data_IF_417473951986
#
_entry.id   IF_417473951986
#
_cell.length_a   1.000
_cell.length_b   1.000
_cell.length_c   1.000
_cell.angle_alpha   90.00
_cell.angle_beta   90.00
_cell.angle_gamma   90.00
#
_symmetry.space_group_name_H-M   'P 1'
#
loop_
_entity.id
_entity.type
_entity.pdbx_description
1 polymer ?
#
# COMPACT_ATOMS: atom_id res chain seq x y z
N UNK A 1 9.25 -23.02 4.77
CA UNK A 1 8.37 -23.12 5.77
C UNK A 1 9.67 -23.19 7.00
N UNK A 2 9.55 -21.98 7.60
CA UNK A 2 10.63 -21.59 8.75
C UNK A 2 9.76 -21.50 10.01
N UNK A 3 9.57 -22.77 10.84
CA UNK A 3 8.60 -22.27 12.75
C UNK A 3 7.56 -22.80 12.04
N UNK A 4 6.74 -23.08 11.58
CA UNK A 4 5.29 -23.47 11.21
C UNK A 4 4.57 -22.86 10.49
N UNK A 5 5.06 -21.99 9.75
CA UNK A 5 4.73 -20.78 9.50
C UNK A 5 4.69 -20.89 7.48
N UNK A 6 4.34 -20.93 6.06
CA UNK A 6 4.37 -20.75 4.67
C UNK A 6 4.12 -19.06 4.78
N UNK A 7 5.02 -19.12 3.68
CA UNK A 7 4.94 -17.73 3.08
C UNK A 7 5.07 -17.87 1.64
N UNK A 8 3.69 -18.10 1.00
CA UNK A 8 4.12 -19.16 -0.11
C UNK A 8 5.18 -18.25 -1.55
N UNK A 9 5.66 -18.67 -1.99
CA UNK A 9 6.33 -18.00 -3.69
C UNK A 9 5.18 -17.81 -4.33
N UNK A 10 4.02 -18.50 -4.78
CA UNK A 10 2.96 -18.63 -6.00
C UNK A 10 2.65 -16.86 -5.63
N UNK A 11 2.36 -16.06 -6.39
CA UNK A 11 1.60 -14.78 -6.72
C UNK A 11 2.48 -13.61 -6.58
N UNK A 12 3.78 -13.72 -5.96
CA UNK A 12 4.84 -13.07 -5.87
C UNK A 12 5.46 -12.98 -7.49
N UNK A 13 6.29 -11.66 -7.45
CA UNK A 13 6.70 -11.01 -8.46
C UNK A 13 8.11 -12.12 -8.95
N UNK A 14 8.52 -12.42 -10.12
CA UNK A 14 9.44 -13.13 -10.31
C UNK A 14 10.56 -12.11 -10.15
N UNK A 15 12.01 -12.69 -9.29
CA UNK A 15 13.77 -12.43 -9.13
C UNK A 15 13.71 -11.33 -10.16
N UNK A 16 13.58 -11.75 -11.51
CA UNK A 16 14.41 -11.34 -12.70
C UNK A 16 13.14 -10.17 -13.32
N UNK A 17 12.26 -10.02 -12.81
CA UNK A 17 11.06 -8.89 -13.49
C UNK A 17 11.13 -7.66 -12.93
N UNK A 18 11.69 -7.38 -11.99
CA UNK A 18 11.16 -6.36 -10.77
C UNK A 18 12.89 -6.25 -10.21
N UNK A 19 13.70 -5.34 -10.28
CA UNK A 19 14.63 -5.43 -9.42
C UNK A 19 14.62 -4.60 -7.89
N UNK A 20 13.50 -3.66 -8.13
CA UNK A 20 12.58 -3.94 -6.80
C UNK A 20 11.81 -4.61 -6.28
N UNK A 21 12.22 -5.25 -5.05
CA UNK A 21 11.71 -6.20 -4.40
C UNK A 21 10.53 -6.25 -4.05
N UNK A 22 9.85 -6.55 -4.59
CA UNK A 22 7.95 -6.15 -4.49
C UNK A 22 8.13 -8.17 -4.20
N UNK A 23 7.70 -7.94 -2.86
CA UNK A 23 8.10 -9.62 -2.32
C UNK A 23 6.83 -9.46 -1.53
N UNK A 24 5.31 -8.87 -2.27
CA UNK A 24 4.46 -9.09 -2.22
C UNK A 24 3.20 -10.16 -2.77
N UNK A 25 2.61 -10.77 -2.69
CA UNK A 25 1.39 -11.37 -3.28
C UNK A 25 0.58 -10.82 -4.32
N UNK A 26 1.36 -9.92 -5.30
CA UNK A 26 0.01 -8.86 -5.83
C UNK A 26 -0.89 -9.10 -7.06
N UNK A 27 0.16 -10.43 -7.18
CA UNK A 27 -0.54 -10.53 -8.89
C UNK A 27 -2.29 -11.56 -8.36
N UNK A 28 -2.43 -12.07 -7.07
CA UNK A 28 -3.58 -12.34 -6.37
C UNK A 28 -4.60 -11.33 -6.08
N UNK A 29 -4.04 -10.14 -5.76
CA UNK A 29 -4.93 -9.39 -5.28
C UNK A 29 -5.46 -8.61 -7.32
N UNK A 30 -4.71 -8.72 -8.10
CA UNK A 30 -5.04 -8.37 -9.60
C UNK A 30 -5.80 -9.41 -9.98
N UNK A 31 -5.65 -10.34 -9.67
CA UNK A 31 -6.67 -11.54 -10.57
C UNK A 31 -8.01 -11.50 -10.04
N UNK A 32 -8.32 -11.09 -8.52
CA UNK A 32 -9.63 -10.61 -8.03
C UNK A 32 -10.32 -9.41 -8.21
N UNK A 33 -9.69 -8.60 -8.73
CA UNK A 33 -9.62 -7.27 -9.51
C UNK A 33 -10.14 -7.24 -11.16
N UNK A 34 -9.26 -7.91 -11.77
CA UNK A 34 -9.02 -8.52 -13.35
C UNK A 34 -7.99 -7.35 -14.06
N UNK A 35 -7.77 -6.42 -13.37
CA UNK A 35 -6.82 -5.38 -13.63
C UNK A 35 -6.22 -5.81 -14.61
N UNK A 36 -6.05 -5.66 -15.92
CA UNK A 36 -5.51 -5.76 -17.22
C UNK A 36 -4.09 -5.61 -17.38
N UNK A 37 -3.50 -6.78 -16.70
CA UNK A 37 -1.90 -6.78 -16.71
C UNK A 37 -1.61 -8.09 -17.83
N UNK A 38 -3.02 -7.96 -18.53
CA UNK A 38 -2.07 -8.71 -20.20
C UNK A 38 -1.63 -9.64 -20.24
N UNK A 39 -1.58 -10.76 -19.06
CA UNK A 39 -1.13 -12.32 -19.22
C UNK A 39 -0.95 -12.55 -17.67
N UNK A 40 -2.00 -12.47 -17.00
CA UNK A 40 -2.48 -13.31 -15.70
C UNK A 40 -2.51 -14.24 -16.52
N UNK A 41 -2.48 -15.63 -15.83
CA UNK A 41 -2.97 -16.92 -16.20
C UNK A 41 -4.19 -17.23 -15.19
N UNK A 42 -4.90 -17.51 -15.52
CA UNK A 42 -6.33 -17.22 -14.56
C UNK A 42 -6.39 -18.45 -13.45
N UNK A 43 -5.51 -18.56 -13.04
CA UNK A 43 -5.15 -20.04 -11.77
C UNK A 43 -4.25 -19.58 -11.00
N UNK A 44 -3.81 -18.44 -10.36
CA UNK A 44 -3.01 -17.95 -9.31
C UNK A 44 -3.51 -18.54 -8.11
N UNK A 45 -4.67 -18.17 -7.58
CA UNK A 45 -5.26 -18.30 -6.63
C UNK A 45 -5.53 -20.26 -6.83
N UNK A 46 -5.41 -20.98 -7.62
CA UNK A 46 -5.18 -22.80 -7.57
C UNK A 46 -3.90 -22.88 -7.40
N UNK A 47 -2.80 -22.14 -7.77
CA UNK A 47 -1.61 -22.42 -8.21
C UNK A 47 -1.08 -22.07 -6.67
N UNK A 48 -1.66 -20.86 -5.92
CA UNK A 48 -1.44 -20.86 -4.32
C UNK A 48 -1.92 -21.78 -3.60
N UNK A 49 -3.38 -22.21 -3.34
CA UNK A 49 -3.49 -23.52 -3.12
C UNK A 49 -2.85 -24.86 -3.42
N UNK A 50 -2.20 -24.71 -4.40
CA UNK A 50 -1.82 -26.24 -4.64
C UNK A 50 -0.17 -26.13 -4.06
N UNK A 51 0.17 -25.33 -3.88
CA UNK A 51 1.54 -24.61 -2.92
C UNK A 51 1.49 -25.18 -1.60
N UNK A 52 0.26 -24.93 -1.10
CA UNK A 52 -0.34 -24.90 0.34
C UNK A 52 -0.33 -26.32 0.87
N UNK A 53 -1.47 -26.78 -0.12
CA UNK A 53 -1.50 -28.17 -0.26
C UNK A 53 0.08 -29.25 -0.25
N UNK A 54 0.55 -29.36 -0.69
CA UNK A 54 1.90 -30.01 -1.68
C UNK A 54 2.72 -29.42 -0.44
N UNK A 55 3.07 -28.27 0.12
CA UNK A 55 3.84 -28.42 1.37
C UNK A 55 3.21 -28.23 2.69
N UNK A 56 2.09 -28.64 2.70
CA UNK A 56 1.46 -29.21 4.13
C UNK A 56 1.74 -28.29 5.41
N UNK A 57 1.70 -26.93 5.42
CA UNK A 57 1.63 -26.05 6.02
C UNK A 57 0.19 -25.56 6.88
N UNK A 58 0.46 -25.77 8.41
CA UNK A 58 -0.84 -25.62 8.98
C UNK A 58 -1.15 -23.87 9.17
N UNK A 59 -0.34 -23.18 9.23
CA UNK A 59 0.04 -21.82 9.19
C UNK A 59 0.42 -21.04 7.77
N UNK A 60 -0.41 -20.33 6.83
CA UNK A 60 0.22 -19.55 5.90
C UNK A 60 -0.39 -17.89 5.63
N UNK A 61 0.68 -17.20 5.04
CA UNK A 61 0.73 -15.70 5.34
C UNK A 61 0.42 -15.20 4.09
N UNK A 62 -0.10 -14.86 3.70
CA UNK A 62 -0.30 -14.02 2.18
C UNK A 62 -0.31 -12.72 2.59
N UNK A 63 -0.01 -11.98 1.98
CA UNK A 63 0.32 -10.17 1.91
C UNK A 63 0.15 -9.27 0.53
N UNK A 64 -0.97 -8.76 0.46
CA UNK A 64 -0.66 -7.66 -0.53
C UNK A 64 -1.29 -6.28 -0.01
N UNK A 65 -0.52 -5.43 -0.23
CA UNK A 65 -1.51 -4.10 -0.24
C UNK A 65 -2.51 -3.48 -1.03
N UNK A 66 -2.59 -4.17 -2.66
CA UNK A 66 -3.74 -3.98 -3.21
C UNK A 66 -4.73 -4.80 -2.78
N UNK A 67 -4.78 -5.64 -1.22
CA UNK A 67 -6.01 -5.56 -1.14
C UNK A 67 -6.91 -4.85 -0.36
N UNK A 68 -6.23 -3.79 -0.08
CA UNK A 68 -7.02 -2.37 0.54
C UNK A 68 -7.14 -1.86 -0.60
N UNK A 69 -7.50 -1.83 -1.68
CA UNK A 69 -8.23 -1.29 -2.83
C UNK A 69 -9.37 -1.86 -3.28
N UNK A 70 -9.55 -3.01 -3.31
CA UNK A 70 -10.83 -4.17 -3.09
C UNK A 70 -12.01 -3.15 -2.45
N UNK A 71 -12.77 -2.34 -3.28
CA UNK A 71 -13.71 -1.73 -2.85
C UNK A 71 -15.23 -2.59 -3.10
N UNK A 72 -15.37 -3.48 -3.64
CA UNK A 72 -16.28 -4.72 -4.32
C UNK A 72 -16.48 -5.67 -3.70
N UNK A 73 -17.86 -5.38 -2.90
CA UNK A 73 -18.07 -7.08 -2.15
C UNK A 73 -17.60 -8.37 -2.50
N UNK A 74 -18.33 -8.00 -3.96
CA UNK A 74 -18.19 -9.63 -4.80
C UNK A 74 -16.91 -10.49 -4.86
N UNK A 75 -16.12 -9.41 -4.83
CA UNK A 75 -14.22 -9.63 -5.02
C UNK A 75 -13.66 -10.34 -3.46
N UNK A 76 -14.24 -9.33 -2.75
CA UNK A 76 -14.04 -9.89 -1.36
C UNK A 76 -14.89 -11.36 -0.70
N UNK A 77 -16.01 -11.64 -1.87
CA UNK A 77 -16.65 -12.60 -1.71
C UNK A 77 -15.97 -13.57 -2.47
N UNK A 78 -15.55 -13.20 -3.74
CA UNK A 78 -14.21 -14.33 -4.08
C UNK A 78 -13.32 -14.82 -3.35
N UNK A 79 -12.60 -13.77 -3.33
CA UNK A 79 -11.69 -14.11 -1.93
C UNK A 79 -11.98 -15.06 -0.51
N UNK A 80 -13.27 -14.34 -0.39
CA UNK A 80 -13.60 -15.77 1.21
C UNK A 80 -13.89 -17.13 -0.13
N UNK A 81 -14.11 -17.50 -1.05
CA UNK A 81 -14.46 -18.66 -2.05
C UNK A 81 -13.03 -19.26 -1.83
N UNK A 82 -12.44 -19.14 -2.07
CA UNK A 82 -10.89 -19.59 -2.27
C UNK A 82 -9.90 -19.65 -0.92
N UNK A 83 -10.94 -19.32 0.68
CA UNK A 83 -10.30 -19.03 1.55
C UNK A 83 -11.07 -20.01 2.18
N UNK A 84 -11.78 -20.69 1.80
CA UNK A 84 -13.38 -21.64 2.66
C UNK A 84 -12.44 -22.89 3.26
N UNK A 85 -11.41 -23.48 2.60
CA UNK A 85 -11.23 -24.41 3.63
C UNK A 85 -10.15 -24.09 4.76
N UNK A 86 -9.84 -22.82 5.40
CA UNK A 86 -9.35 -21.45 6.17
C UNK A 86 -9.60 -21.32 7.15
N UNK A 87 -9.32 -21.15 8.23
CA UNK A 87 -9.71 -20.06 9.13
C UNK A 87 -8.70 -18.99 9.11
N UNK A 88 -9.57 -17.93 8.25
CA UNK A 88 -8.79 -16.82 7.69
C UNK A 88 -8.66 -15.76 9.03
N UNK A 89 -7.69 -15.07 9.26
CA UNK A 89 -7.42 -14.03 10.21
C UNK A 89 -7.03 -12.73 8.75
N UNK A 90 -7.51 -11.21 8.92
CA UNK A 90 -7.25 -10.47 8.13
C UNK A 90 -6.49 -9.55 8.91
N UNK A 91 -5.46 -9.17 8.58
CA UNK A 91 -4.54 -8.23 9.44
C UNK A 91 -4.18 -6.90 8.27
N UNK A 92 -4.86 -5.50 8.76
CA UNK A 92 -4.73 -4.65 8.10
C UNK A 92 -3.88 -3.47 9.27
N UNK A 93 -3.01 -2.85 8.01
CA UNK A 93 -2.35 -1.91 8.86
C UNK A 93 -3.15 -0.40 8.45
N UNK A 94 -3.72 0.56 9.26
CA UNK A 94 -4.50 1.72 9.00
C UNK A 94 -3.71 2.97 8.68
N UNK A 95 -2.93 3.75 8.07
CA UNK A 95 -2.32 5.02 8.19
C UNK A 95 -3.50 6.61 8.20
N UNK A 96 -2.44 7.36 8.22
CA UNK A 96 -3.38 8.26 8.49
C UNK A 96 -3.62 8.75 7.52
N UNK A 97 -4.89 9.14 6.80
CA UNK A 97 -5.21 9.90 5.31
C UNK A 97 -4.80 10.31 5.01
N UNK A 98 -4.26 11.49 5.33
CA UNK A 98 -3.45 12.58 4.76
C UNK A 98 -2.05 12.28 3.86
N UNK A 99 -1.65 11.28 4.95
CA UNK A 99 -0.37 10.45 4.54
C UNK A 99 -0.38 9.54 3.25
N UNK A 100 -1.41 8.58 3.51
CA UNK A 100 -2.13 7.67 2.76
C UNK A 100 -1.78 8.30 1.64
N UNK A 101 -2.91 9.36 1.28
CA UNK A 101 -3.84 9.15 0.09
C UNK A 101 -2.37 10.08 -0.90
N UNK A 102 -1.58 10.84 0.12
CA UNK A 102 -0.52 11.55 -0.65
C UNK A 102 0.75 10.42 -1.06
N UNK A 103 0.66 9.29 -0.08
CA UNK A 103 2.06 8.27 -0.72
C UNK A 103 1.51 7.73 -1.95
N UNK A 104 -0.10 7.42 -2.13
CA UNK A 104 -0.59 6.69 -3.01
C UNK A 104 -0.65 7.39 -4.30
N UNK A 105 -0.77 9.01 -4.55
CA UNK A 105 -0.65 10.18 -4.95
C UNK A 105 0.72 9.90 -5.90
N UNK A 106 1.90 10.09 -4.79
CA UNK A 106 3.93 9.77 -5.41
C UNK A 106 3.53 8.79 -6.20
N UNK A 107 3.20 7.49 -5.78
CA UNK A 107 3.42 5.82 -6.20
C UNK A 107 2.78 6.17 -7.54
N UNK A 108 1.35 6.93 -7.69
CA UNK A 108 1.14 6.53 -9.00
C UNK A 108 1.44 7.39 -9.94
N UNK A 109 1.94 8.75 -9.45
CA UNK A 109 2.92 9.93 -10.48
C UNK A 109 4.21 9.14 -11.02
N UNK A 110 4.73 8.41 -9.99
CA UNK A 110 6.21 7.70 -10.33
C UNK A 110 5.74 6.65 -11.19
N UNK A 111 4.78 5.85 -11.12
CA UNK A 111 4.25 4.66 -11.96
C UNK A 111 3.68 5.23 -13.56
N UNK A 112 3.67 7.05 -13.77
CA UNK A 112 2.95 7.07 -14.81
C UNK A 112 1.73 7.30 -14.64
N UNK A 113 1.06 6.86 -14.14
CA UNK A 113 -0.60 6.13 -13.80
C UNK A 113 -0.96 7.40 -13.35
N UNK A 114 -0.52 8.71 -13.11
CA UNK A 114 -1.09 9.50 -12.73
C UNK A 114 -0.60 10.94 -13.12
N UNK A 115 -1.66 11.92 -13.81
CA UNK A 115 -1.25 13.33 -14.37
C UNK A 115 -1.86 14.58 -13.48
N UNK A 116 -2.74 14.59 -12.59
CA UNK A 116 -3.96 15.49 -11.92
C UNK A 116 -2.90 15.71 -10.87
N UNK A 117 -3.33 17.02 -10.37
CA UNK A 117 -2.74 17.52 -9.31
C UNK A 117 -3.17 16.57 -7.54
N UNK A 118 -2.81 16.99 -6.69
CA UNK A 118 -2.70 15.97 -5.48
C UNK A 118 -4.17 16.01 -5.04
N UNK A 119 -5.10 17.66 -5.33
CA UNK A 119 -6.10 17.86 -4.93
C UNK A 119 -7.60 16.64 -5.77
N UNK A 120 -6.99 17.07 -7.10
CA UNK A 120 -8.14 15.90 -7.70
C UNK A 120 -7.84 15.13 -8.01
N UNK A 121 -6.76 14.32 -7.34
CA UNK A 121 -6.49 12.51 -6.94
C UNK A 121 -7.15 12.57 -5.59
N UNK A 122 -7.10 13.29 -4.39
CA UNK A 122 -7.17 13.02 -3.36
C UNK A 122 -9.56 12.99 -3.61
N UNK A 123 -10.06 13.73 -4.31
CA UNK A 123 -11.17 13.95 -4.15
C UNK A 123 -11.82 12.71 -4.59
N UNK A 124 -11.29 12.51 -6.30
CA UNK A 124 -11.50 11.17 -7.09
C UNK A 124 -11.26 9.92 -5.90
N UNK A 125 -10.31 9.57 -4.99
CA UNK A 125 -9.67 8.52 -4.27
C UNK A 125 -10.33 8.83 -2.71
N UNK A 126 -11.23 9.43 -2.60
CA UNK A 126 -11.57 9.31 -0.86
C UNK A 126 -11.51 8.04 -0.46
N UNK A 127 -13.09 7.28 -1.25
CA UNK A 127 -13.11 6.06 -0.96
C UNK A 127 -12.17 5.32 -0.10
N UNK A 128 -10.87 5.18 -0.33
CA UNK A 128 -9.46 4.49 0.08
C UNK A 128 -9.43 5.20 1.33
N UNK A 129 -9.37 6.11 1.67
CA UNK A 129 -9.82 6.65 3.25
C UNK A 129 -10.64 6.44 4.24
N UNK A 130 -11.61 5.82 3.69
CA UNK A 130 -12.79 5.88 4.88
C UNK A 130 -13.05 4.51 5.23
N UNK A 131 -11.79 4.04 6.11
CA UNK A 131 -11.39 2.79 7.34
C UNK A 131 -12.90 2.10 7.74
N UNK A 132 -13.57 2.71 8.13
CA UNK A 132 -15.08 2.14 8.86
C UNK A 132 -15.47 1.31 7.41
N UNK A 133 -15.86 2.17 6.48
CA UNK A 133 -16.94 1.32 5.37
C UNK A 133 -15.75 0.61 4.67
N UNK A 134 -14.67 0.42 4.73
CA UNK A 134 -13.54 -0.88 3.97
C UNK A 134 -13.73 -2.04 5.28
N UNK A 135 -13.57 -1.67 6.22
CA UNK A 135 -13.99 -2.66 7.33
C UNK A 135 -15.49 -3.24 7.28
N UNK A 136 -15.96 -2.48 7.35
CA UNK A 136 -17.64 -2.97 7.16
C UNK A 136 -17.50 -3.75 6.57
N UNK A 137 -17.20 -3.84 5.09
CA UNK A 137 -16.87 -5.02 3.55
C UNK A 137 -16.46 -5.82 4.27
N UNK A 138 -14.59 -6.21 4.67
CA UNK A 138 -14.23 -7.17 5.05
C UNK A 138 -15.08 -8.18 6.27
N UNK A 139 -15.60 -7.28 7.24
CA UNK A 139 -16.21 -7.84 8.45
C UNK A 139 -17.66 -8.65 7.77
N UNK A 140 -18.14 -8.01 6.71
CA UNK A 140 -19.02 -9.22 6.17
C UNK A 140 -18.82 -10.14 5.76
N UNK A 141 -18.20 -10.57 5.50
CA UNK A 141 -17.67 -12.10 4.86
C UNK A 141 -16.54 -12.64 5.52
N UNK A 142 -15.45 -12.06 6.58
CA UNK A 142 -14.78 -12.62 7.47
C UNK A 142 -15.30 -12.85 8.69
N UNK A 143 -16.15 -11.89 9.61
CA UNK A 143 -16.01 -11.87 10.97
C UNK A 143 -15.57 -10.00 11.54
N UNK A 144 -16.08 -10.00 12.88
CA UNK A 144 -15.34 -8.81 13.09
C UNK A 144 -14.01 -9.52 14.12
N UNK A 145 -14.53 -10.51 14.44
CA UNK A 145 -13.31 -11.24 15.06
C UNK A 145 -11.93 -12.09 14.40
N UNK A 146 -12.64 -12.04 13.35
CA UNK A 146 -11.23 -12.37 12.50
C UNK A 146 -10.24 -11.04 11.61
N UNK A 147 -10.74 -9.71 11.91
CA UNK A 147 -10.22 -8.37 11.74
C UNK A 147 -9.51 -8.25 12.84
N UNK A 148 -7.92 -8.04 12.29
CA UNK A 148 -6.56 -7.59 12.88
C UNK A 148 -6.62 -6.31 12.60
N UNK A 149 -6.66 -5.44 13.74
CA UNK A 149 -6.49 -4.06 13.22
C UNK A 149 -5.76 -3.50 13.55
N UNK A 150 -4.21 -3.16 13.09
CA UNK A 150 -3.46 -2.20 13.50
C UNK A 150 -3.10 -0.75 12.91
N UNK A 151 -2.43 0.50 13.64
CA UNK A 151 -2.03 1.40 13.11
C UNK A 151 -1.15 1.92 13.29
N UNK A 152 -1.13 2.48 11.58
CA UNK A 152 0.52 2.88 11.25
C UNK A 152 1.17 3.62 11.41
N UNK A 153 1.42 3.64 12.27
CA UNK A 153 2.14 4.90 13.67
C UNK A 153 2.66 4.43 14.25
N UNK A 154 4.64 5.00 14.28
CA UNK A 154 5.84 4.33 14.98
C UNK A 154 5.26 4.80 16.55
N UNK A 155 4.33 5.41 17.07
CA UNK A 155 4.62 5.30 18.62
C UNK A 155 3.10 4.28 18.74
N UNK A 156 2.86 3.95 18.22
CA UNK A 156 1.94 2.87 18.16
C UNK A 156 2.48 1.22 18.03
N UNK A 157 3.77 1.30 17.22
CA UNK A 157 4.33 -0.17 17.21
C UNK A 157 4.80 -0.81 18.77
N UNK A 158 4.62 -2.02 18.99
CA UNK A 158 5.07 -2.57 19.97
C UNK A 158 6.64 -2.94 19.87
N UNK A 159 7.96 -2.54 19.58
CA UNK A 159 9.34 -2.65 19.36
C UNK A 159 9.23 -2.51 18.10
N UNK A 160 8.86 -1.48 17.14
CA UNK A 160 8.81 -1.30 15.73
C UNK A 160 7.51 -2.18 14.86
N UNK A 161 7.43 -2.00 13.64
CA UNK A 161 6.68 -2.83 13.02
C UNK A 161 6.81 -4.17 12.65
N UNK A 162 7.88 -4.73 12.59
CA UNK A 162 8.12 -5.94 12.42
C UNK A 162 7.65 -7.03 13.66
N UNK A 163 8.06 -6.54 14.79
CA UNK A 163 7.40 -7.13 16.06
C UNK A 163 5.81 -6.79 15.95
N UNK A 164 5.79 -5.72 15.95
CA UNK A 164 4.11 -5.50 15.67
C UNK A 164 3.46 -6.32 15.23
N UNK A 165 3.61 -6.90 13.75
CA UNK A 165 3.30 -7.50 12.84
C UNK A 165 3.55 -9.26 13.47
N UNK A 166 4.39 -9.73 14.03
CA UNK A 166 4.62 -10.88 14.58
C UNK A 166 3.62 -11.30 15.55
N UNK A 167 3.98 -10.08 16.49
CA UNK A 167 2.91 -10.20 17.65
C UNK A 167 1.26 -10.17 17.12
N UNK A 168 0.87 -9.49 16.10
CA UNK A 168 -0.14 -9.66 16.04
C UNK A 168 -1.41 -10.92 14.96
N UNK A 169 0.13 -11.43 14.97
CA UNK A 169 -0.42 -13.48 14.68
C UNK A 169 0.36 -14.27 15.28
N UNK A 170 0.67 -14.28 16.17
CA UNK A 170 1.23 -15.14 17.55
C UNK A 170 2.36 -15.77 16.62
N UNK A 171 3.36 -14.98 16.06
CA UNK A 171 4.55 -15.58 15.27
C UNK A 171 5.31 -15.86 16.64
N UNK A 172 6.00 -17.33 16.73
CA UNK A 172 6.73 -17.75 18.14
C UNK A 172 8.28 -17.09 18.05
N UNK A 173 8.28 -16.22 16.95
CA UNK A 173 10.20 -15.80 17.12
C UNK A 173 9.95 -13.98 17.44
N UNK A 174 10.39 -13.07 17.65
CA UNK A 174 11.16 -11.63 17.67
C UNK A 174 11.50 -11.47 16.60
N UNK A 175 11.90 -10.31 16.03
CA UNK A 175 11.98 -9.60 14.86
C UNK A 175 14.20 -9.91 15.10
N UNK A 176 14.33 -9.87 16.00
CA UNK A 176 15.35 -9.75 16.93
C UNK A 176 16.50 -10.99 16.54
N UNK A 177 15.48 -12.19 16.69
CA UNK A 177 16.02 -13.68 16.19
C UNK A 177 15.81 -14.24 14.69
N UNK A 178 14.93 -13.04 14.07
CA UNK A 178 15.20 -13.42 12.47
C UNK A 178 16.32 -12.53 11.93
N UNK A 179 16.98 -13.83 10.84
CA UNK A 179 18.04 -14.04 9.99
C UNK A 179 17.58 -13.02 8.80
N UNK A 180 17.40 -11.82 8.44
CA UNK A 180 16.89 -11.27 7.41
C UNK A 180 18.19 -10.46 6.59
N UNK A 181 18.36 -10.50 5.11
CA UNK A 181 19.59 -9.94 4.93
C UNK A 181 19.20 -8.10 4.93
N UNK A 182 19.41 -7.63 5.82
CA UNK A 182 19.97 -6.26 5.60
C UNK A 182 20.24 -5.52 4.77
N UNK A 183 20.48 -6.15 3.47
CA UNK A 183 20.67 -5.85 2.33
C UNK A 183 19.67 -4.58 1.36
N UNK A 184 19.05 -5.13 1.68
CA UNK A 184 17.19 -4.37 1.43
C UNK A 184 16.51 -3.27 2.50
N UNK A 185 17.40 -2.70 3.08
CA UNK A 185 17.16 -1.43 3.69
C UNK A 185 17.73 -0.28 2.36
N UNK A 186 16.99 -0.54 1.06
CA UNK A 186 16.32 0.81 0.28
C UNK A 186 15.41 0.89 0.80
N UNK A 187 15.61 1.97 1.96
CA UNK A 187 14.30 2.95 2.72
C UNK A 187 13.78 3.23 1.54
N UNK A 188 12.85 2.96 1.42
CA UNK A 188 11.32 3.57 0.87
C UNK A 188 11.49 5.21 0.92
N UNK A 189 12.92 5.99 0.80
CA UNK A 189 12.92 7.25 1.10
C UNK A 189 11.89 7.82 0.08
N UNK A 190 10.84 8.53 0.40
CA UNK A 190 9.72 9.17 -0.39
C UNK A 190 10.62 10.36 -1.14
N UNK A 191 10.64 10.27 -2.22
CA UNK A 191 10.98 10.88 -3.23
C UNK A 191 10.90 12.71 -2.89
N UNK A 192 11.86 13.54 -3.12
CA UNK A 192 11.29 14.14 -2.99
C UNK A 192 10.12 14.70 -3.61
N UNK A 193 9.20 15.54 -2.70
CA UNK A 193 8.13 16.62 -3.40
C UNK A 193 7.99 17.32 -5.05
N UNK A 194 9.52 17.95 -5.07
CA UNK A 194 9.29 18.90 -6.45
C UNK A 194 9.80 17.79 -7.05
N UNK A 195 10.17 16.13 -7.02
CA UNK A 195 10.83 15.48 -8.16
C UNK A 195 9.02 14.58 -8.56
N UNK A 196 8.22 14.69 -7.60
CA UNK A 196 6.60 14.04 -7.73
C UNK A 196 5.95 15.21 -8.84
N UNK A 197 6.17 16.57 -8.07
CA UNK A 197 5.42 18.12 -9.25
C UNK A 197 6.18 17.54 -10.89
N UNK A 198 7.66 17.64 -10.85
CA UNK A 198 8.02 17.52 -12.25
C UNK A 198 7.32 15.75 -12.97
N UNK A 199 7.42 15.36 -12.24
CA UNK A 199 7.15 13.89 -13.07
C UNK A 199 5.44 13.79 -13.26
N UNK A 200 4.84 14.48 -12.56
CA UNK A 200 3.39 15.13 -12.34
C UNK A 200 3.39 15.42 -13.98
N UNK A 201 4.05 16.47 -14.18
CA UNK A 201 3.92 17.64 -14.91
C UNK A 201 4.66 17.06 -16.81
N UNK A 202 5.32 15.92 -16.53
CA UNK A 202 5.60 15.23 -17.59
C UNK A 202 4.70 13.64 -17.99
N UNK A 203 3.92 13.16 -16.78
CA UNK A 203 2.91 12.42 -17.14
C UNK A 203 1.77 13.48 -18.17
N UNK A 204 1.71 14.65 -17.52
CA UNK A 204 0.01 15.44 -18.42
C UNK A 204 0.60 15.52 -19.77
N UNK A 205 1.91 15.85 -19.88
CA UNK A 205 2.68 16.32 -21.37
C UNK A 205 2.15 14.88 -22.04
N UNK A 206 2.94 13.68 -21.14
CA UNK A 206 2.78 12.78 -22.74
C UNK A 206 1.01 12.01 -22.09
N UNK A 207 0.62 12.51 -22.44
CA UNK A 207 -1.03 12.01 -21.90
C UNK A 207 -1.77 11.78 -23.51
N UNK A 208 -1.63 11.03 -23.99
CA UNK A 208 -2.12 10.27 -25.39
C UNK A 208 -2.87 8.94 -25.12
N UNK A 209 -4.07 8.87 -25.82
CA UNK A 209 -4.86 7.68 -25.67
C UNK A 209 -4.30 6.66 -27.11
N UNK A 210 -3.42 6.76 -27.82
CA UNK A 210 -3.25 6.33 -28.70
C UNK A 210 -2.02 5.23 -28.55
N UNK A 211 -2.25 3.93 -29.20
CA UNK A 211 -1.46 2.99 -28.77
C UNK A 211 0.17 3.17 -28.64
N UNK A 212 0.24 3.99 -29.47
CA UNK A 212 1.84 4.73 -29.57
C UNK A 212 2.40 5.56 -28.44
N UNK A 213 1.29 6.51 -28.12
CA UNK A 213 1.51 7.22 -26.78
C UNK A 213 1.60 6.77 -26.05
N UNK A 214 0.90 5.34 -25.73
CA UNK A 214 1.34 4.67 -24.70
C UNK A 214 2.17 3.88 -24.15
N UNK A 215 2.67 3.23 -25.32
CA UNK A 215 4.03 2.73 -25.49
C UNK A 215 5.41 3.71 -24.80
N UNK A 216 5.33 5.31 -25.84
CA UNK A 216 6.24 6.13 -25.32
C UNK A 216 6.25 6.02 -24.02
N UNK A 217 5.22 6.74 -22.96
CA UNK A 217 4.59 7.20 -21.94
C UNK A 217 5.82 5.70 -21.28
N UNK A 218 5.40 4.54 -21.41
CA UNK A 218 6.17 3.69 -21.12
C UNK A 218 7.55 3.57 -20.57
N UNK A 219 8.23 3.87 -21.93
CA UNK A 219 9.58 3.99 -22.25
C UNK A 219 10.07 5.49 -21.50
N UNK A 220 9.43 6.97 -21.30
CA UNK A 220 9.72 7.54 -20.43
C UNK A 220 9.67 7.44 -18.95
N UNK A 221 8.70 6.98 -18.27
CA UNK A 221 8.37 5.97 -17.10
C UNK A 221 9.68 5.96 -17.24
N UNK A 222 10.20 4.73 -17.67
CA UNK A 222 11.75 3.85 -17.37
C UNK A 222 12.58 4.72 -17.40
N UNK A 223 12.80 5.96 -18.17
CA UNK A 223 13.85 6.91 -18.18
C UNK A 223 13.80 7.93 -17.11
N UNK A 224 12.39 7.95 -16.26
CA UNK A 224 13.26 9.07 -15.46
C UNK A 224 13.01 8.75 -14.09
N UNK A 225 11.95 7.35 -14.16
CA UNK A 225 12.28 6.47 -12.97
C UNK A 225 13.61 6.20 -12.08
N UNK A 226 14.39 5.70 -13.06
CA UNK A 226 15.76 5.90 -12.71
C UNK A 226 16.79 6.84 -12.68
N UNK A 227 16.31 7.98 -13.26
CA UNK A 227 16.40 9.23 -12.73
C UNK A 227 16.36 10.14 -11.65
N UNK A 228 14.98 10.33 -11.36
CA UNK A 228 14.48 10.81 -10.77
C UNK A 228 14.33 10.06 -9.49
N UNK A 229 14.33 8.95 -9.17
CA UNK A 229 13.89 7.61 -8.20
C UNK A 229 15.37 7.59 -7.67
N UNK A 230 16.36 7.21 -7.81
CA UNK A 230 17.75 7.24 -7.16
C UNK A 230 18.65 8.36 -6.34
N UNK A 231 18.70 8.50 -5.64
CA UNK A 231 20.27 9.33 -4.89
C UNK A 231 21.33 9.28 -6.30
N UNK A 232 21.04 10.65 -7.15
CA UNK A 232 21.94 10.80 -8.20
C UNK A 232 22.13 12.41 -8.48
N UNK A 233 23.02 12.52 -9.28
CA UNK A 233 23.20 14.58 -9.16
C UNK A 233 21.96 15.05 -10.13
N UNK A 234 21.13 14.40 -10.30
CA UNK A 234 19.93 15.06 -11.07
C UNK A 234 18.99 15.25 -9.71
N UNK A 235 18.54 14.28 -8.84
CA UNK A 235 17.82 14.40 -7.60
C UNK A 235 18.13 15.56 -6.75
N UNK A 236 19.51 15.62 -7.01
CA UNK A 236 20.32 16.34 -6.15
C UNK A 236 19.85 18.12 -6.91
N UNK A 237 20.06 17.72 -7.38
CA UNK A 237 19.83 19.45 -8.52
C UNK A 237 18.39 19.40 -8.30
N UNK A 238 17.74 18.65 -8.59
CA UNK A 238 16.17 19.17 -8.22
C UNK A 238 15.96 19.74 -6.70
N UNK A 239 16.51 19.25 -5.76
CA UNK A 239 16.48 19.48 -4.23
C UNK A 239 16.69 20.76 -3.81
N UNK A 240 17.72 21.45 -4.73
CA UNK A 240 18.36 22.67 -4.91
C UNK A 240 17.98 23.60 -5.44
N UNK A 241 16.23 22.92 -6.32
CA UNK A 241 15.64 24.44 -6.78
C UNK A 241 15.03 25.00 -6.09
N UNK A 242 15.06 26.42 -6.06
CA UNK A 242 13.92 27.59 -4.96
C UNK A 242 12.79 26.78 -4.81
N UNK A 243 12.10 27.33 -3.89
CA UNK A 243 10.31 26.85 -3.63
C UNK A 243 9.69 27.65 -4.39
N UNK A 244 10.59 28.98 -4.44
CA UNK A 244 9.42 30.36 -5.05
C UNK A 244 9.33 29.77 -6.48
N UNK A 245 9.87 28.86 -6.84
CA UNK A 245 10.41 27.88 -8.51
C UNK A 245 9.19 27.01 -8.34
N UNK A 246 9.31 26.10 -6.87
CA UNK A 246 8.72 24.70 -7.13
C UNK A 246 8.43 24.63 -5.57
N UNK A 247 7.83 24.83 -5.44
CA UNK A 247 7.40 24.29 -3.73
C UNK A 247 7.33 23.17 -3.41
N UNK A 248 8.03 23.03 -2.17
CA UNK A 248 7.85 21.75 -1.79
C UNK A 248 6.93 20.67 -0.48
N UNK A 249 5.98 21.57 -1.25
CA UNK A 249 4.39 21.28 0.05
C UNK A 249 3.87 20.89 -1.19
N UNK A 250 3.15 19.99 -1.38
CA UNK A 250 2.35 18.65 -1.82
C UNK A 250 0.65 19.22 -1.70
N UNK A 251 0.14 19.63 -0.47
CA UNK A 251 -0.89 19.38 0.05
C UNK A 251 -0.98 20.54 1.28
N UNK A 252 -1.64 21.80 1.33
CA UNK A 252 -1.48 22.74 2.30
C UNK A 252 -1.78 22.05 3.75
N UNK A 253 -1.18 23.06 4.59
CA UNK A 253 -1.59 22.57 6.33
C UNK A 253 -3.33 22.45 6.46
N UNK A 254 -3.53 23.65 5.95
CA UNK A 254 -5.07 23.27 6.07
C UNK A 254 -6.19 22.55 4.98
N UNK A 255 -5.47 22.18 4.43
CA UNK A 255 -6.08 20.99 3.52
C UNK A 255 -5.99 19.67 3.96
N UNK A 256 -4.88 19.63 4.47
CA UNK A 256 -4.86 18.53 5.41
C UNK A 256 -5.80 18.15 6.73
N UNK A 257 -5.82 19.47 7.67
CA UNK A 257 -6.68 19.48 8.46
C UNK A 257 -8.18 19.27 8.14
N UNK A 258 -8.79 19.83 6.91
CA UNK A 258 -9.79 19.57 6.25
C UNK A 258 -10.24 18.09 5.76
N UNK A 259 -9.13 17.37 5.33
CA UNK A 259 -9.30 16.05 4.76
C UNK A 259 -10.03 15.02 6.16
N UNK A 260 -8.68 15.33 6.63
CA UNK A 260 -8.58 14.69 8.50
C UNK A 260 -10.12 14.67 8.94
N UNK A 261 -10.62 15.94 8.53
CA UNK A 261 -11.99 16.25 9.52
C UNK A 261 -13.32 15.25 8.67
N UNK A 262 -13.06 15.24 6.93
CA UNK A 262 -13.68 14.22 6.36
C UNK A 262 -14.04 13.04 7.15
N UNK A 263 -12.94 12.35 7.17
CA UNK A 263 -12.55 11.10 7.69
C UNK A 263 -12.92 10.97 9.52
N UNK A 264 -12.92 11.86 10.01
CA UNK A 264 -13.26 11.92 11.67
C UNK A 264 -13.81 10.94 11.90
N UNK A 265 -15.24 10.87 11.62
CA UNK A 265 -16.28 10.18 12.22
C UNK A 265 -16.13 8.42 11.75
N UNK A 266 -15.47 8.30 10.85
CA UNK A 266 -15.20 7.10 9.95
C UNK A 266 -13.65 6.55 10.94
N UNK A 267 -12.69 7.46 11.31
CA UNK A 267 -11.53 6.93 12.77
C UNK A 267 -12.36 6.51 13.79
N UNK A 268 -13.07 7.55 14.03
CA UNK A 268 -13.93 7.56 15.59
C UNK A 268 -14.39 5.92 15.64
N UNK A 269 -15.46 5.74 14.82
CA UNK A 269 -16.30 4.76 15.13
C UNK A 269 -14.84 3.52 14.40
N UNK A 270 -13.86 3.30 13.83
CA UNK A 270 -12.83 2.23 13.97
C UNK A 270 -11.96 2.42 15.12
N UNK A 271 -11.93 3.52 15.81
CA UNK A 271 -11.45 3.23 17.19
C UNK A 271 -11.64 2.69 18.58
N UNK A 272 -13.58 2.51 17.87
CA UNK A 272 -14.03 2.56 19.46
C UNK A 272 -14.72 0.82 19.15
N UNK A 273 -14.84 0.75 17.76
CA UNK A 273 -15.37 -0.75 17.92
C UNK A 273 -14.25 -1.39 17.33
N UNK A 274 -12.92 -1.00 16.76
CA UNK A 274 -12.05 -2.39 16.39
C UNK A 274 -11.01 -2.31 17.40
N UNK A 275 -10.74 -1.35 17.95
CA UNK A 275 -9.65 -0.87 18.96
C UNK A 275 -9.85 -0.64 20.39
N UNK A 276 -11.21 -0.45 21.00
CA UNK A 276 -11.68 -0.45 22.00
C UNK A 276 -11.34 0.78 22.75
N UNK A 277 -10.98 2.15 21.72
CA UNK A 277 -10.68 3.19 22.66
C UNK A 277 -11.89 4.06 22.61
N UNK A 278 -12.61 4.10 24.07
CA UNK A 278 -13.23 5.09 24.05
C UNK A 278 -13.49 6.61 24.10
N UNK A 279 -12.01 7.17 23.66
CA UNK A 279 -11.82 8.50 23.23
C UNK A 279 -12.20 8.60 21.83
N UNK A 280 -12.12 7.32 20.78
CA UNK A 280 -12.54 7.71 19.63
C UNK A 280 -11.33 7.86 18.34
N UNK A 281 -9.92 7.93 19.63
CA UNK A 281 -8.93 8.23 18.94
C UNK A 281 -7.78 7.44 18.33
N UNK A 282 -7.89 7.44 16.70
CA UNK A 282 -7.41 6.58 16.15
C UNK A 282 -5.52 6.80 16.11
N UNK A 283 -5.07 7.91 15.78
CA UNK A 283 -3.87 8.20 15.36
C UNK A 283 -3.25 9.25 16.26
N UNK A 284 -2.64 9.44 16.74
CA UNK A 284 -1.83 9.84 17.89
C UNK A 284 -1.35 11.19 17.32
N UNK A 285 -0.61 11.49 16.19
CA UNK A 285 0.41 12.00 15.70
C UNK A 285 -0.90 13.44 15.27
N UNK A 286 -0.31 14.43 15.87
CA UNK A 286 -0.64 15.88 15.20
C UNK A 286 -0.42 16.48 13.54
N UNK A 287 -0.49 17.10 13.12
CA UNK A 287 -0.12 17.95 12.16
C UNK A 287 0.92 18.47 12.67
N UNK A 288 2.40 17.41 12.29
CA UNK A 288 3.51 18.53 12.87
C UNK A 288 3.77 19.64 11.85
N UNK A 289 4.38 20.90 12.30
CA UNK A 289 4.55 21.68 11.61
C UNK A 289 5.94 21.28 11.26
N UNK A 290 5.94 20.79 9.37
CA UNK A 290 7.10 20.60 8.94
C UNK A 290 8.08 21.59 9.11
N UNK A 291 9.37 21.19 10.05
CA UNK A 291 10.90 22.04 9.96
C UNK A 291 11.23 21.64 8.58
#
# INVERSE_FOLDING_TARGET
MDKGFLYPLTGRPNASSFPQIRVGHHKLAHELTQEETGILPSSVWEDVQQEIKTLGSENVIISAEYFTLILESEKISNLKNYLSEYETKIVIYLRKQDDYLTSLYCEKVKMGLESCTLQEFIKENKPYGDYYNLLQMWRQYFGQENLIIRVYEKSQFKNGLINDFLNSIDFPLEASQMKYNSFSLSSNVSQSRKATKIMQRLNKINGGNTAIQKRLKRKMVSLYHDVLSTDNSVSNLILKIPNSIISDELISVQDRINLLQEFAESNRRVAQEYLERESGQLFYSTLEPII
#
